data_IF_556484788881
#
_entry.id   IF_556484788881
#
_cell.length_a   1.000
_cell.length_b   1.000
_cell.length_c   1.000
_cell.angle_alpha   90.00
_cell.angle_beta   90.00
_cell.angle_gamma   90.00
#
_symmetry.space_group_name_H-M   'P 1'
#
loop_
_entity.id
_entity.type
_entity.pdbx_description
1 polymer ?
#
# COMPACT_ATOMS: atom_id res chain seq x y z
N UNK A 1 -11.10 -17.20 40.40
CA UNK A 1 -11.54 -16.15 39.08
C UNK A 1 -10.58 -15.85 38.75
N UNK A 2 -10.05 -16.78 37.35
CA UNK A 2 -8.52 -16.01 37.14
C UNK A 2 -9.26 -15.82 35.88
N UNK A 3 -8.75 -14.64 35.39
CA UNK A 3 -8.82 -14.36 33.76
C UNK A 3 -7.58 -14.76 33.42
N UNK A 4 -7.75 -15.62 32.52
CA UNK A 4 -6.30 -15.98 31.32
C UNK A 4 -6.69 -15.18 30.42
N UNK A 5 -5.57 -14.77 30.25
CA UNK A 5 -5.28 -13.70 29.22
C UNK A 5 -5.02 -14.75 28.31
N UNK A 6 -5.58 -15.07 27.25
CA UNK A 6 -5.22 -15.68 26.06
C UNK A 6 -3.90 -14.66 25.36
N UNK A 7 -2.71 -14.91 25.49
CA UNK A 7 -1.85 -14.26 24.68
C UNK A 7 -1.52 -15.26 23.28
N UNK A 8 -2.58 -14.25 22.77
CA UNK A 8 -2.55 -15.02 21.20
C UNK A 8 -1.24 -14.69 20.66
N UNK A 9 -0.43 -15.22 21.03
CA UNK A 9 1.03 -15.10 20.17
C UNK A 9 0.65 -15.97 18.90
N UNK A 10 0.81 -15.61 17.74
CA UNK A 10 1.16 -16.22 16.68
C UNK A 10 1.54 -17.06 16.34
N UNK A 11 1.35 -18.41 16.36
CA UNK A 11 2.65 -19.85 16.00
C UNK A 11 3.54 -19.38 14.94
N UNK A 12 4.90 -19.69 14.91
CA UNK A 12 5.75 -19.14 14.19
C UNK A 12 5.34 -19.64 12.76
N UNK A 13 5.55 -19.66 11.87
CA UNK A 13 4.52 -20.30 10.22
C UNK A 13 5.35 -21.11 10.05
N UNK A 14 6.53 -21.69 10.90
CA UNK A 14 7.14 -22.65 10.52
C UNK A 14 8.44 -22.94 9.45
N UNK A 15 8.44 -21.68 9.59
CA UNK A 15 10.51 -21.79 8.93
C UNK A 15 10.95 -21.26 9.57
N UNK A 16 12.61 -21.71 8.99
CA UNK A 16 13.62 -22.15 10.01
C UNK A 16 13.93 -20.09 9.98
N UNK A 17 14.73 -19.99 11.17
CA UNK A 17 15.42 -18.69 11.32
C UNK A 17 16.07 -18.26 10.31
N UNK A 18 17.04 -18.98 9.79
CA UNK A 18 17.78 -19.33 8.81
C UNK A 18 17.40 -19.02 7.02
N UNK A 19 16.22 -19.30 6.72
CA UNK A 19 15.91 -19.38 5.98
C UNK A 19 15.00 -17.92 5.66
N UNK A 20 14.48 -17.72 6.93
CA UNK A 20 13.52 -16.63 7.12
C UNK A 20 14.63 -14.93 6.81
N UNK A 21 15.66 -15.09 7.48
CA UNK A 21 17.17 -14.37 7.21
C UNK A 21 17.24 -13.96 6.19
N UNK A 22 17.98 -15.10 5.29
CA UNK A 22 17.89 -15.05 3.79
C UNK A 22 17.43 -14.67 3.05
N UNK A 23 15.82 -15.02 2.91
CA UNK A 23 14.96 -14.26 1.92
C UNK A 23 14.60 -12.52 2.21
N UNK A 24 14.32 -12.25 3.75
CA UNK A 24 14.09 -11.28 4.25
C UNK A 24 15.57 -9.98 4.03
N UNK A 25 16.22 -11.01 4.45
CA UNK A 25 17.58 -9.93 4.62
C UNK A 25 18.22 -9.82 2.62
N UNK A 26 17.83 -10.81 2.16
CA UNK A 26 18.26 -10.83 0.73
C UNK A 26 17.02 -9.66 0.08
N UNK A 27 16.31 -10.03 0.24
CA UNK A 27 14.93 -8.32 -0.28
C UNK A 27 15.55 -7.13 0.26
N UNK A 28 15.81 -7.29 1.46
CA UNK A 28 16.63 -5.96 2.04
C UNK A 28 17.44 -5.05 1.92
N UNK A 29 18.97 -6.33 1.68
CA UNK A 29 20.04 -5.77 1.02
C UNK A 29 19.78 -5.32 -0.36
N UNK A 30 18.87 -5.96 -1.64
CA UNK A 30 18.64 -5.56 -2.79
C UNK A 30 18.00 -4.08 -2.82
N UNK A 31 16.63 -3.92 -1.95
CA UNK A 31 16.22 -2.62 -1.67
C UNK A 31 17.45 -1.81 -1.43
N UNK A 32 18.29 -1.96 -0.44
CA UNK A 32 19.37 -0.86 0.24
C UNK A 32 20.37 -0.51 -0.88
N UNK A 33 20.56 -2.07 -1.59
CA UNK A 33 21.34 -1.30 -3.05
C UNK A 33 20.67 -0.61 -4.08
N UNK A 34 19.81 -0.91 -4.35
CA UNK A 34 18.50 -0.54 -5.47
C UNK A 34 18.44 1.25 -5.36
N UNK A 35 18.35 1.22 -4.22
CA UNK A 35 17.72 3.02 -3.57
C UNK A 35 19.70 3.34 -3.71
N UNK A 36 20.47 3.05 -3.11
CA UNK A 36 22.08 3.61 -3.73
C UNK A 36 22.14 3.77 -4.61
N UNK A 37 21.60 2.90 -5.70
CA UNK A 37 21.81 3.01 -7.51
C UNK A 37 20.81 4.22 -7.76
N UNK A 38 19.46 4.57 -7.53
CA UNK A 38 18.43 5.13 -7.73
C UNK A 38 18.79 6.33 -7.57
N UNK A 39 19.66 6.86 -6.28
CA UNK A 39 19.70 8.04 -6.05
C UNK A 39 20.90 8.81 -6.74
N UNK A 40 21.34 8.08 -7.67
CA UNK A 40 22.33 8.87 -8.41
C UNK A 40 22.20 10.14 -9.65
N UNK A 41 20.90 9.36 -9.48
CA UNK A 41 20.39 11.06 -10.39
C UNK A 41 19.47 12.30 -9.72
N UNK A 42 19.76 12.49 -8.70
CA UNK A 42 19.07 13.12 -8.01
C UNK A 42 19.01 14.78 -8.01
N UNK A 43 18.60 15.60 -9.08
CA UNK A 43 18.77 16.96 -9.20
C UNK A 43 18.47 17.50 -7.88
N UNK A 44 18.69 18.82 -8.14
CA UNK A 44 18.97 19.98 -7.23
C UNK A 44 17.29 20.55 -6.52
N UNK A 45 16.98 21.06 -5.85
CA UNK A 45 15.06 21.57 -5.66
C UNK A 45 14.28 20.94 -5.36
N UNK A 46 13.72 21.40 -4.66
CA UNK A 46 11.85 20.67 -3.97
C UNK A 46 11.40 20.29 -5.10
N UNK A 47 11.55 20.80 -6.29
CA UNK A 47 10.94 20.58 -7.64
C UNK A 47 11.46 18.90 -8.21
N UNK A 48 12.62 18.94 -7.71
CA UNK A 48 13.74 17.59 -8.09
C UNK A 48 13.84 16.61 -7.16
N UNK A 49 13.18 16.64 -5.91
CA UNK A 49 13.27 15.87 -4.74
C UNK A 49 11.86 15.88 -4.70
N UNK A 50 10.02 16.48 -5.03
CA UNK A 50 9.46 16.15 -4.49
C UNK A 50 8.50 15.82 -5.79
N UNK A 51 8.63 15.97 -6.86
CA UNK A 51 7.96 15.69 -7.85
C UNK A 51 9.14 15.15 -9.18
N UNK A 52 10.05 14.74 -8.70
CA UNK A 52 10.75 14.08 -9.83
C UNK A 52 11.24 14.92 -11.11
N UNK A 53 11.25 16.53 -10.63
CA UNK A 53 11.38 17.27 -11.58
C UNK A 53 10.57 17.69 -12.86
N UNK A 54 9.46 16.92 -12.69
CA UNK A 54 7.46 16.46 -13.40
C UNK A 54 8.14 15.83 -14.87
N UNK A 55 8.78 14.42 -14.25
CA UNK A 55 9.14 13.38 -15.93
C UNK A 55 9.09 12.34 -15.56
N UNK A 56 7.61 12.39 -15.14
CA UNK A 56 7.07 10.84 -14.85
C UNK A 56 6.39 10.56 -16.26
N UNK A 57 6.76 9.73 -16.97
CA UNK A 57 6.18 9.01 -18.69
C UNK A 57 4.78 8.12 -18.06
N UNK A 58 3.78 7.99 -19.44
CA UNK A 58 2.59 7.46 -18.83
C UNK A 58 3.31 6.21 -17.88
N UNK A 59 4.04 5.15 -18.59
CA UNK A 59 4.21 3.65 -17.99
C UNK A 59 4.99 3.71 -16.66
N UNK A 60 5.63 4.78 -16.50
CA UNK A 60 6.28 5.26 -14.69
C UNK A 60 5.58 5.53 -13.83
N UNK A 61 4.40 6.36 -14.54
CA UNK A 61 3.53 6.94 -13.70
C UNK A 61 2.35 5.52 -13.45
N UNK A 62 2.10 5.11 -14.32
CA UNK A 62 1.32 3.61 -13.85
C UNK A 62 1.89 3.15 -12.91
N UNK A 63 2.98 2.42 -13.32
CA UNK A 63 3.78 1.92 -11.89
C UNK A 63 3.95 2.09 -10.46
N UNK A 64 4.19 3.55 -10.67
CA UNK A 64 4.45 3.60 -9.57
C UNK A 64 3.07 4.58 -9.06
N UNK A 65 2.27 4.91 -9.54
CA UNK A 65 0.48 4.89 -8.77
C UNK A 65 0.06 3.93 -8.18
N UNK A 66 0.14 2.67 -8.81
CA UNK A 66 -0.48 0.93 -8.88
C UNK A 66 0.99 1.11 -7.27
N UNK A 67 1.98 0.80 -7.57
CA UNK A 67 2.71 0.32 -6.33
C UNK A 67 2.34 1.27 -5.49
N UNK A 68 2.64 2.44 -5.06
CA UNK A 68 1.71 3.46 -4.34
C UNK A 68 0.59 3.05 -3.48
N UNK A 69 -0.58 3.24 -4.45
CA UNK A 69 -1.99 2.38 -3.77
C UNK A 69 -1.78 1.53 -3.54
N UNK A 70 -1.01 0.51 -3.87
CA UNK A 70 -1.21 -1.19 -3.41
C UNK A 70 -0.50 -1.10 -1.85
N UNK A 71 -0.64 -1.55 -1.22
CA UNK A 71 -0.56 -1.37 0.31
C UNK A 71 -0.14 -2.68 1.20
N UNK A 72 0.10 -2.79 2.34
CA UNK A 72 -0.40 -4.02 3.11
C UNK A 72 -1.96 -4.29 3.56
N UNK A 73 -2.68 -3.17 3.15
CA UNK A 73 -4.17 -3.63 3.07
C UNK A 73 -4.19 -4.60 2.15
N UNK A 74 -3.58 -4.12 0.49
CA UNK A 74 -4.36 -4.98 -0.39
C UNK A 74 -3.91 -6.40 -0.56
N UNK A 75 -3.08 -6.49 0.08
CA UNK A 75 -2.39 -8.15 0.40
C UNK A 75 -3.14 -8.46 1.69
N UNK A 76 -3.16 -8.13 2.84
CA UNK A 76 -3.64 -9.13 3.76
C UNK A 76 -4.79 -8.70 4.74
N UNK A 77 -5.03 -6.87 4.36
CA UNK A 77 -6.54 -6.81 4.37
C UNK A 77 -7.65 -6.93 3.48
N UNK A 78 -7.34 -7.47 2.20
CA UNK A 78 -8.07 -8.01 1.53
C UNK A 78 -8.47 -9.54 1.51
N UNK A 79 -7.41 -10.50 1.58
CA UNK A 79 -7.54 -11.59 2.05
C UNK A 79 -8.38 -12.35 2.98
N UNK A 80 -7.84 -11.35 4.14
CA UNK A 80 -9.08 -11.76 5.97
C UNK A 80 -10.06 -11.04 5.78
N UNK A 81 -11.06 -9.61 4.94
CA UNK A 81 -11.75 -9.53 4.62
C UNK A 81 -12.70 -10.27 3.43
N UNK A 82 -11.88 -10.74 2.12
CA UNK A 82 -12.61 -11.97 1.37
C UNK A 82 -12.54 -13.17 2.49
N UNK A 83 -12.03 -13.96 2.93
CA UNK A 83 -12.24 -14.82 4.05
C UNK A 83 -13.28 -14.51 4.39
N UNK A 84 -13.79 -13.29 5.21
CA UNK A 84 -15.56 -13.11 5.94
C UNK A 84 -16.25 -12.94 5.18
N UNK A 85 -16.50 -12.42 3.80
CA UNK A 85 -17.59 -11.86 3.19
C UNK A 85 -17.35 -11.91 1.87
N UNK A 86 -16.70 -13.14 1.35
CA UNK A 86 -16.35 -13.95 0.54
C UNK A 86 -15.90 -13.00 -1.14
N UNK A 87 -16.22 -13.29 -2.33
CA UNK A 87 -16.21 -12.41 -3.72
C UNK A 87 -16.57 -11.32 -3.41
N UNK A 88 -17.77 -11.19 -2.71
CA UNK A 88 -18.19 -9.71 -3.13
C UNK A 88 -17.37 -8.98 -2.32
N UNK A 89 -16.51 -8.76 -2.24
CA UNK A 89 -15.58 -7.84 -1.50
C UNK A 89 -14.72 -7.58 -2.69
N UNK A 90 -14.99 -8.45 -4.07
CA UNK A 90 -13.86 -7.54 -5.70
C UNK A 90 -14.58 -6.65 -5.88
N UNK A 91 -15.65 -6.84 -5.99
CA UNK A 91 -16.84 -4.99 -6.34
C UNK A 91 -15.80 -3.76 -5.90
N UNK A 92 -15.75 -4.59 -4.60
CA UNK A 92 -15.53 -3.27 -3.57
C UNK A 92 -14.45 -2.72 -3.58
N UNK A 93 -13.00 -3.67 -3.70
CA UNK A 93 -11.94 -3.21 -4.00
C UNK A 93 -11.17 -2.80 -5.76
N UNK A 94 -11.73 -3.92 -6.50
CA UNK A 94 -10.97 -4.05 -7.94
C UNK A 94 -11.71 -3.13 -8.72
N UNK A 95 -12.93 -3.03 -8.61
CA UNK A 95 -13.48 -2.05 -9.37
C UNK A 95 -13.92 -0.62 -8.36
N UNK A 96 -13.84 -0.95 -7.55
CA UNK A 96 -13.61 0.73 -7.09
C UNK A 96 -12.62 1.02 -6.48
N UNK A 97 -11.06 0.94 -6.95
CA UNK A 97 -9.92 1.51 -6.98
C UNK A 97 -9.35 1.28 -8.28
N UNK A 98 -10.13 0.59 -8.99
CA UNK A 98 -10.39 0.96 -11.10
C UNK A 98 -10.87 1.80 -11.29
N UNK A 99 -12.10 2.26 -10.65
CA UNK A 99 -13.06 3.26 -10.89
C UNK A 99 -12.53 4.75 -10.76
N UNK A 100 -11.73 4.96 -9.79
CA UNK A 100 -10.91 6.24 -9.84
C UNK A 100 -10.22 6.31 -10.63
N UNK A 101 -9.95 5.78 -11.69
CA UNK A 101 -9.03 6.03 -12.85
C UNK A 101 -10.29 7.00 -13.51
N UNK A 102 -11.20 7.29 -13.44
CA UNK A 102 -12.03 8.02 -14.30
C UNK A 102 -11.42 9.69 -13.77
N UNK A 103 -11.59 9.37 -12.32
CA UNK A 103 -11.14 10.81 -11.84
C UNK A 103 -10.06 11.56 -11.87
N UNK A 104 -8.91 10.42 -11.66
CA UNK A 104 -7.51 10.96 -12.43
C UNK A 104 -7.62 10.94 -14.12
N UNK A 105 -8.35 10.54 -15.07
CA UNK A 105 -8.46 10.82 -15.99
C UNK A 105 -9.08 12.70 -16.07
N UNK A 106 -10.05 12.65 -15.82
CA UNK A 106 -10.87 14.17 -15.57
C UNK A 106 -9.67 14.94 -14.75
N UNK A 107 -9.85 15.20 -13.64
CA UNK A 107 -9.39 15.82 -12.25
C UNK A 107 -7.77 15.96 -12.45
N UNK A 108 -7.13 14.62 -12.85
CA UNK A 108 -5.64 14.40 -12.71
C UNK A 108 -4.82 15.40 -13.95
N UNK A 109 -5.63 15.67 -14.82
CA UNK A 109 -5.10 16.84 -15.90
C UNK A 109 -4.76 18.12 -15.30
N UNK A 110 -6.16 18.11 -14.97
CA UNK A 110 -6.58 19.73 -14.22
C UNK A 110 -5.58 20.23 -12.54
N UNK A 111 -5.40 18.91 -12.14
CA UNK A 111 -4.18 18.93 -11.09
C UNK A 111 -3.49 19.34 -11.97
N UNK A 112 -2.55 18.19 -12.74
CA UNK A 112 -1.39 18.89 -13.71
C UNK A 112 -0.83 20.12 -14.04
N UNK A 113 -2.14 20.44 -14.54
CA UNK A 113 -1.83 21.70 -15.41
C UNK A 113 -1.74 22.87 -14.39
N UNK A 114 -2.82 22.92 -13.57
CA UNK A 114 -2.76 24.00 -12.63
C UNK A 114 -1.41 23.68 -11.42
N UNK A 115 -1.14 23.00 -11.10
CA UNK A 115 0.22 22.67 -10.44
C UNK A 115 1.18 23.35 -11.26
N UNK A 116 1.81 23.37 -12.28
CA UNK A 116 2.49 23.97 -13.27
C UNK A 116 2.03 25.53 -13.17
N UNK A 117 0.97 25.77 -13.52
CA UNK A 117 0.81 26.67 -13.39
C UNK A 117 1.15 27.91 -12.46
N UNK A 118 0.72 27.41 -11.13
CA UNK A 118 0.88 28.13 -10.02
C UNK A 118 2.30 27.47 -8.86
N UNK A 119 2.71 26.85 -9.65
CA UNK A 119 4.01 26.18 -9.30
C UNK A 119 4.09 25.37 -7.77
N UNK A 120 2.62 25.19 -7.70
CA UNK A 120 2.18 24.32 -6.42
C UNK A 120 2.57 22.60 -6.56
N UNK A 121 3.10 22.35 -6.06
CA UNK A 121 3.70 20.54 -5.32
C UNK A 121 2.74 19.88 -4.59
N UNK A 122 1.60 20.39 -3.64
CA UNK A 122 0.78 19.76 -3.02
C UNK A 122 -0.58 20.72 -3.40
N UNK A 123 -1.77 19.40 -2.81
CA UNK A 123 -2.99 20.27 -3.01
C UNK A 123 -3.46 21.46 -1.91
N UNK A 124 -2.89 21.79 -0.99
CA UNK A 124 -2.94 22.86 -0.40
C UNK A 124 -2.51 24.21 -0.79
N UNK A 125 -0.99 23.76 -1.26
CA UNK A 125 -0.69 24.67 -2.55
C UNK A 125 -1.42 24.93 -3.22
N UNK A 126 -1.83 24.46 -3.79
CA UNK A 126 -2.98 25.06 -5.43
C UNK A 126 -4.15 25.47 -4.32
N UNK A 127 -4.90 24.97 -3.90
CA UNK A 127 -5.84 26.24 -2.53
C UNK A 127 -5.43 28.02 -2.54
N UNK A 128 -4.00 27.61 -1.84
CA UNK A 128 -3.55 29.00 -1.80
C UNK A 128 -3.38 29.70 -3.18
N UNK A 129 -2.58 29.43 -4.40
CA UNK A 129 -2.40 29.92 -5.72
C UNK A 129 -3.77 29.92 -6.08
N UNK A 130 -5.20 29.30 -6.28
CA UNK A 130 -6.58 29.67 -6.55
C UNK A 130 -7.24 30.79 -5.70
N UNK A 131 -7.24 30.42 -4.36
CA UNK A 131 -8.15 31.68 -3.54
C UNK A 131 -7.08 32.94 -2.64
N UNK A 132 -6.32 32.52 -2.68
CA UNK A 132 -5.29 33.72 -2.15
C UNK A 132 -5.20 33.86 -0.08
N UNK A 133 -5.71 32.12 0.25
CA UNK A 133 -6.03 32.40 1.23
C UNK A 133 -4.94 31.33 2.08
N UNK A 134 -4.71 31.76 3.47
CA UNK A 134 -3.35 30.83 3.28
C UNK A 134 -4.10 30.30 4.54
N UNK A 135 -5.25 30.42 5.58
CA UNK A 135 -6.11 29.78 6.43
C UNK A 135 -6.91 28.58 5.74
N UNK A 136 -7.16 28.26 4.47
CA UNK A 136 -7.85 27.73 3.82
C UNK A 136 -6.23 26.56 3.34
N UNK A 137 -5.63 26.90 3.14
CA UNK A 137 -3.96 25.74 2.85
C UNK A 137 -4.05 25.48 4.12
N UNK A 138 -3.72 25.78 5.48
CA UNK A 138 -3.28 26.02 6.66
C UNK A 138 -3.99 24.40 7.35
N UNK A 139 -5.60 24.79 7.01
CA UNK A 139 -6.57 23.83 7.01
C UNK A 139 -6.27 22.55 6.41
N UNK A 140 -6.46 22.81 5.05
CA UNK A 140 -6.34 21.64 4.23
C UNK A 140 -4.80 20.69 4.55
N UNK A 141 -3.52 21.47 4.90
CA UNK A 141 -2.51 20.60 5.11
C UNK A 141 -2.62 20.29 6.38
N UNK A 142 -3.50 20.67 7.71
CA UNK A 142 -3.71 19.78 8.54
C UNK A 142 -4.65 19.05 8.80
N UNK A 143 -5.77 19.18 8.04
CA UNK A 143 -6.92 17.88 8.07
C UNK A 143 -6.33 16.57 7.03
N UNK A 144 -5.24 16.93 5.85
CA UNK A 144 -4.38 16.08 5.16
C UNK A 144 -3.56 14.93 5.99
N UNK A 145 -2.32 15.77 6.68
CA UNK A 145 -1.87 15.18 7.65
C UNK A 145 -2.38 14.26 8.76
N UNK A 146 -3.26 14.99 9.49
CA UNK A 146 -3.91 13.96 10.26
C UNK A 146 -4.45 12.62 9.77
N UNK A 147 -4.95 12.96 8.58
CA UNK A 147 -6.19 11.60 8.07
C UNK A 147 -4.99 10.55 7.22
N UNK A 148 -3.95 11.02 7.18
CA UNK A 148 -2.53 10.18 7.04
C UNK A 148 -1.99 9.60 7.80
N UNK A 149 -1.49 9.95 8.75
CA UNK A 149 -1.26 9.46 10.18
C UNK A 149 -1.68 7.89 10.04
N UNK A 150 -2.96 7.68 10.38
CA UNK A 150 -3.68 6.39 10.80
C UNK A 150 -3.49 5.29 9.47
N UNK A 151 -3.10 6.06 8.07
CA UNK A 151 -2.87 4.90 7.18
C UNK A 151 -1.29 4.79 6.96
N UNK A 152 -0.74 5.58 7.38
CA UNK A 152 0.91 5.54 7.76
C UNK A 152 1.31 4.48 8.74
N UNK A 153 0.49 4.82 9.32
CA UNK A 153 0.14 3.81 10.86
C UNK A 153 0.25 2.38 10.28
N UNK A 154 -0.28 2.03 9.62
CA UNK A 154 -1.01 0.31 9.22
C UNK A 154 0.39 -0.22 8.35
N UNK A 155 1.22 0.31 7.37
CA UNK A 155 2.28 -0.15 7.00
C UNK A 155 3.27 -0.48 7.77
N UNK A 156 4.07 -0.20 9.11
CA UNK A 156 4.78 -0.47 9.79
C UNK A 156 3.99 -1.61 10.81
N UNK A 157 3.02 -1.84 11.08
CA UNK A 157 2.18 -3.12 11.94
C UNK A 157 2.37 -3.90 11.34
N UNK A 158 1.50 -4.05 9.64
CA UNK A 158 1.77 -4.75 9.17
C UNK A 158 3.19 -5.38 8.96
N UNK A 159 4.39 -4.94 8.96
CA UNK A 159 5.88 -5.39 8.68
C UNK A 159 6.12 -6.08 10.22
N UNK A 160 5.56 -5.90 11.24
CA UNK A 160 5.72 -6.30 12.82
C UNK A 160 5.05 -7.48 12.71
N UNK A 161 3.71 -7.87 12.02
CA UNK A 161 3.44 -8.80 11.80
C UNK A 161 3.63 -10.24 11.11
N UNK A 162 4.75 -9.58 9.97
CA UNK A 162 5.22 -10.47 9.12
C UNK A 162 6.39 -11.04 9.89
N UNK A 163 7.44 -9.89 10.63
CA UNK A 163 8.10 -9.99 11.38
C UNK A 163 8.09 -11.34 12.37
N UNK A 164 6.89 -10.57 13.38
CA UNK A 164 6.68 -12.15 14.64
C UNK A 164 6.33 -13.42 13.85
N UNK A 165 5.63 -13.27 12.31
CA UNK A 165 5.27 -14.97 11.69
C UNK A 165 6.52 -15.95 11.31
N UNK A 166 7.63 -14.44 10.96
CA UNK A 166 8.29 -15.34 10.05
C UNK A 166 10.02 -16.02 11.19
N UNK A 167 9.94 -14.83 12.71
CA UNK A 167 11.12 -15.16 13.24
C UNK A 167 10.72 -15.37 14.51
N UNK A 168 9.28 -15.37 14.72
CA UNK A 168 9.29 -15.18 16.19
C UNK A 168 9.14 -13.95 17.12
N UNK A 169 9.05 -13.77 18.49
CA UNK A 169 9.33 -12.62 19.29
C UNK A 169 8.17 -10.96 19.24
N UNK A 170 8.13 -10.13 19.67
CA UNK A 170 7.56 -9.01 19.30
C UNK A 170 7.89 -8.13 18.33
N UNK A 171 6.67 -8.26 17.75
CA UNK A 171 5.96 -7.45 16.12
C UNK A 171 6.73 -5.64 16.18
N UNK A 172 6.72 -4.92 17.09
CA UNK A 172 7.66 -3.98 17.20
C UNK A 172 8.89 -4.07 16.55
N UNK A 173 9.85 -5.02 17.02
CA UNK A 173 10.97 -4.84 16.20
C UNK A 173 11.04 -5.27 14.88
N UNK A 174 9.76 -5.62 13.91
CA UNK A 174 9.93 -5.82 12.25
C UNK A 174 9.02 -4.55 11.83
N UNK A 175 8.63 -3.66 12.82
CA UNK A 175 7.95 -2.78 12.48
C UNK A 175 9.19 -1.02 12.62
N UNK A 176 10.18 -1.42 13.29
CA UNK A 176 10.93 -0.47 13.77
C UNK A 176 12.28 -0.63 12.53
N UNK A 177 12.72 -1.85 12.74
CA UNK A 177 13.45 -2.28 11.01
C UNK A 177 13.49 -1.83 9.98
N UNK A 178 11.62 -2.04 9.63
CA UNK A 178 11.40 -1.89 8.42
C UNK A 178 11.23 -0.18 8.15
N UNK A 179 10.70 0.57 9.23
CA UNK A 179 10.35 1.70 8.98
C UNK A 179 11.64 2.39 8.70
N UNK A 180 13.14 2.48 9.35
CA UNK A 180 14.33 3.02 9.71
C UNK A 180 15.07 2.45 8.18
N UNK A 181 14.27 1.09 7.59
CA UNK A 181 15.16 1.13 5.85
C UNK A 181 14.31 1.74 5.57
N UNK A 182 12.86 1.82 5.31
CA UNK A 182 12.12 2.86 4.34
C UNK A 182 12.79 4.08 4.18
N UNK A 183 12.97 5.09 6.23
CA UNK A 183 12.98 6.10 6.13
C UNK A 183 14.48 6.44 5.04
N UNK A 184 15.48 5.67 5.80
CA UNK A 184 17.13 5.83 5.43
C UNK A 184 17.04 5.63 3.63
N UNK A 185 16.21 5.18 2.92
CA UNK A 185 16.40 5.31 1.29
C UNK A 185 15.57 6.68 1.09
N UNK A 186 14.00 6.53 1.73
CA UNK A 186 13.41 7.81 1.11
C UNK A 186 13.96 9.37 1.57
N UNK A 187 14.72 9.09 2.31
CA UNK A 187 15.69 10.37 2.68
C UNK A 187 16.69 11.08 1.92
N UNK A 188 17.25 9.57 1.05
CA UNK A 188 18.21 10.20 0.44
C UNK A 188 17.99 10.39 -1.10
N UNK A 189 16.60 9.65 -1.60
CA UNK A 189 16.51 9.87 -3.17
C UNK A 189 15.54 10.44 -3.74
N UNK A 190 14.19 11.12 -2.73
CA UNK A 190 13.18 12.04 -2.95
C UNK A 190 12.54 11.02 -3.98
N UNK A 191 11.35 11.66 -4.78
CA UNK A 191 10.31 10.86 -5.45
C UNK A 191 11.09 9.98 -6.43
N UNK A 192 12.29 10.50 -7.16
CA UNK A 192 12.95 9.78 -8.16
C UNK A 192 13.56 8.31 -7.66
N UNK A 193 14.08 8.31 -6.50
CA UNK A 193 13.97 6.72 -5.95
C UNK A 193 13.26 6.09 -5.56
N UNK A 194 12.26 6.74 -4.96
CA UNK A 194 10.56 5.81 -4.71
C UNK A 194 9.94 5.27 -5.82
N UNK A 195 10.02 6.13 -7.02
CA UNK A 195 9.20 5.77 -8.15
C UNK A 195 9.93 4.51 -8.61
N UNK A 196 11.82 4.45 -8.60
CA UNK A 196 12.35 3.44 -8.87
C UNK A 196 11.88 2.36 -8.44
N UNK A 197 11.83 2.49 -7.20
CA UNK A 197 11.94 1.48 -6.07
C UNK A 197 10.62 0.74 -6.08
N UNK A 198 9.47 1.16 -6.79
CA UNK A 198 7.67 1.33 -6.58
C UNK A 198 8.14 0.29 -7.57
N UNK A 199 8.54 0.65 -8.97
CA UNK A 199 8.39 -0.21 -10.08
C UNK A 199 8.91 -1.80 -9.96
N UNK A 200 10.29 -1.86 -8.93
CA UNK A 200 10.85 -2.94 -8.55
C UNK A 200 9.65 -4.23 -7.33
N UNK A 201 9.25 -3.20 -6.29
CA UNK A 201 8.35 -3.50 -5.43
C UNK A 201 7.20 -4.08 -6.36
N UNK A 202 6.32 -3.30 -6.86
CA UNK A 202 5.42 -3.95 -7.78
C UNK A 202 5.24 -4.83 -8.38
N UNK A 203 6.39 -4.81 -9.11
CA UNK A 203 6.46 -6.59 -9.80
C UNK A 203 7.15 -7.17 -8.98
N UNK A 204 7.55 -7.27 -7.69
CA UNK A 204 7.67 -8.43 -6.81
C UNK A 204 6.07 -8.69 -6.57
N UNK A 205 6.13 -7.70 -5.67
CA UNK A 205 4.43 -7.98 -4.93
C UNK A 205 3.38 -8.60 -5.89
N UNK A 206 3.36 -7.97 -7.09
CA UNK A 206 2.31 -8.74 -8.28
C UNK A 206 3.09 -10.07 -8.79
N UNK A 207 4.05 -10.50 -8.88
CA UNK A 207 4.47 -11.50 -9.16
C UNK A 207 4.29 -12.68 -8.35
N UNK A 208 4.35 -12.12 -6.76
CA UNK A 208 4.78 -13.10 -5.88
C UNK A 208 3.32 -13.34 -4.72
N UNK A 209 1.89 -12.49 -5.40
CA UNK A 209 0.94 -12.69 -4.85
C UNK A 209 -0.15 -13.56 -6.34
N UNK A 210 0.65 -13.30 -7.52
CA UNK A 210 -0.24 -14.53 -8.88
C UNK A 210 0.18 -16.08 -8.46
N UNK A 211 1.79 -16.17 -7.89
CA UNK A 211 2.68 -17.57 -7.56
C UNK A 211 1.71 -17.98 -6.28
N UNK A 212 1.58 -16.87 -4.99
CA UNK A 212 0.78 -17.79 -4.50
C UNK A 212 -0.48 -17.98 -4.58
N UNK A 213 -1.19 -17.94 -5.13
CA UNK A 213 -2.65 -17.53 -5.82
C UNK A 213 -2.60 -18.91 -6.84
N UNK A 214 -1.72 -19.24 -7.64
CA UNK A 214 -1.51 -20.43 -8.55
C UNK A 214 -0.93 -21.45 -7.53
N UNK A 215 -0.13 -21.51 -6.65
CA UNK A 215 -0.21 -22.51 -5.23
C UNK A 215 -1.36 -23.24 -4.59
N UNK A 216 -2.64 -22.11 -4.53
CA UNK A 216 -3.30 -22.46 -3.61
C UNK A 216 -4.44 -22.81 -4.35
N UNK A 217 -4.37 -22.33 -5.57
CA UNK A 217 -5.53 -23.18 -6.53
C UNK A 217 -5.20 -24.54 -6.96
N UNK A 218 -4.12 -24.86 -7.54
CA UNK A 218 -3.12 -26.00 -7.53
C UNK A 218 -2.94 -26.95 -6.53
N UNK A 219 -3.07 -26.86 -5.27
CA UNK A 219 -3.12 -26.85 -3.87
C UNK A 219 -5.20 -27.86 -3.62
N UNK A 220 -6.09 -26.77 -3.96
CA UNK A 220 -7.11 -27.37 -3.83
C UNK A 220 -7.86 -28.07 -4.95
N UNK A 221 -7.02 -28.45 -5.82
CA UNK A 221 -7.62 -29.44 -7.22
C UNK A 221 -7.77 -28.60 -8.49
N UNK A 222 -7.30 -26.92 -8.91
CA UNK A 222 -7.97 -26.09 -9.69
C UNK A 222 -8.99 -25.21 -8.82
N UNK A 223 -9.47 -23.90 -9.73
CA UNK A 223 -10.03 -23.19 -9.44
C UNK A 223 -11.67 -23.94 -9.66
N UNK A 224 -11.81 -24.44 -10.38
CA UNK A 224 -13.34 -25.22 -10.62
C UNK A 224 -13.57 -25.59 -9.30
N UNK A 225 -12.90 -26.81 -8.97
CA UNK A 225 -12.85 -27.51 -7.87
C UNK A 225 -13.16 -26.82 -6.43
N UNK A 226 -12.04 -26.12 -5.92
CA UNK A 226 -12.36 -24.95 -5.09
C UNK A 226 -13.69 -24.08 -5.36
N UNK A 227 -14.24 -23.86 -6.43
CA UNK A 227 -15.46 -22.97 -6.35
C UNK A 227 -16.89 -24.02 -6.54
N UNK A 228 -16.51 -25.46 -7.10
CA UNK A 228 -17.73 -26.32 -6.49
C UNK A 228 -17.24 -26.55 -4.69
N UNK A 229 -16.41 -26.68 -4.62
CA UNK A 229 -16.49 -26.95 -3.31
C UNK A 229 -16.99 -26.29 -2.06
N UNK A 230 -16.77 -24.72 -2.08
CA UNK A 230 -17.27 -23.60 -1.75
C UNK A 230 -18.95 -23.24 -1.89
N UNK A 231 -19.28 -23.57 -2.85
CA UNK A 231 -20.72 -23.70 -3.21
C UNK A 231 -21.68 -25.02 -2.85
N UNK A 232 -20.87 -25.94 -2.84
CA UNK A 232 -21.35 -27.14 -2.12
C UNK A 232 -21.91 -27.38 -0.57
N UNK A 233 -20.99 -26.25 0.50
CA UNK A 233 -21.06 -26.22 1.41
C UNK A 233 -21.83 -25.27 1.76
N UNK A 234 -22.93 -25.54 2.66
CA UNK A 234 -23.95 -24.37 3.11
C UNK A 234 -23.19 -23.82 4.45
N UNK A 235 -22.41 -23.90 4.52
CA UNK A 235 -22.01 -22.76 5.49
C UNK A 235 -20.44 -21.83 4.64
N UNK A 236 -20.22 -22.18 3.55
CA UNK A 236 -19.38 -20.98 2.42
C UNK A 236 -20.13 -20.89 0.86
N UNK A 237 -21.46 -21.37 0.70
CA UNK A 237 -22.13 -21.07 -0.61
C UNK A 237 -22.29 -19.52 -0.69
N UNK A 238 -22.81 -18.77 0.38
CA UNK A 238 -22.31 -17.43 0.56
C UNK A 238 -21.68 -16.46 0.25
N UNK A 239 -20.18 -17.30 0.18
CA UNK A 239 -19.38 -16.53 0.37
C UNK A 239 -18.74 -16.01 -1.37
N UNK A 240 -19.31 -16.89 -2.32
CA UNK A 240 -19.91 -16.52 -3.82
C UNK A 240 -20.74 -15.82 -4.49
N UNK A 241 -21.60 -15.60 -3.60
CA UNK A 241 -22.54 -14.36 -3.94
C UNK A 241 -22.62 -13.02 -3.23
N UNK A 242 -23.70 -12.60 -3.49
CA UNK A 242 -23.98 -10.93 -2.67
C UNK A 242 -24.86 -10.86 -1.37
N UNK A 243 -24.46 -11.88 -0.85
CA UNK A 243 -25.06 -11.96 0.72
C UNK A 243 -24.97 -11.15 1.66
N UNK A 244 -25.99 -11.11 2.60
CA UNK A 244 -25.51 -10.31 3.86
C UNK A 244 -25.48 -9.00 3.94
N UNK A 245 -24.37 -8.04 4.56
CA UNK A 245 -24.68 -6.87 4.27
C UNK A 245 -24.01 -6.04 3.15
N UNK A 246 -23.41 -6.77 2.15
CA UNK A 246 -22.67 -5.76 1.18
C UNK A 246 -24.25 -5.81 -0.08
N UNK A 247 -24.94 -4.99 -0.38
CA UNK A 247 -25.79 -4.67 -0.88
C UNK A 247 -25.05 -3.84 -2.18
N UNK A 248 -25.80 -3.87 -3.26
CA UNK A 248 -25.48 -3.07 -4.65
C UNK A 248 -25.19 -1.68 -4.13
N UNK A 249 -25.79 -1.12 -3.29
CA UNK A 249 -25.50 0.19 -2.57
C UNK A 249 -24.46 0.15 -1.97
N UNK A 250 -23.80 -0.20 -1.38
CA UNK A 250 -22.44 -0.55 -0.45
C UNK A 250 -21.68 -0.50 -1.85
N UNK A 251 -21.46 -1.42 -2.56
CA UNK A 251 -20.64 -1.26 -3.71
C UNK A 251 -20.69 0.18 -4.58
N UNK A 252 -21.49 0.74 -4.99
CA UNK A 252 -22.04 1.94 -5.39
C UNK A 252 -21.53 3.16 -4.71
N UNK A 253 -21.68 2.57 -3.37
CA UNK A 253 -21.30 3.63 -2.37
C UNK A 253 -19.30 3.82 -2.02
N UNK A 254 -19.24 2.53 -2.09
CA UNK A 254 -17.90 2.42 -2.45
C UNK A 254 -17.13 2.79 -3.67
N UNK A 255 -17.58 2.89 -4.69
CA UNK A 255 -17.20 2.98 -6.32
C UNK A 255 -16.90 4.60 -5.98
N UNK A 256 -17.82 5.26 -5.63
CA UNK A 256 -18.47 6.79 -5.57
C UNK A 256 -16.76 7.74 -4.63
N UNK A 257 -17.13 6.17 -3.29
CA UNK A 257 -15.82 7.14 -2.41
C UNK A 257 -14.45 7.04 -2.98
N UNK A 258 -13.95 6.09 -3.58
CA UNK A 258 -12.66 5.77 -4.13
C UNK A 258 -12.66 6.48 -5.28
N UNK A 259 -13.53 6.82 -6.07
CA UNK A 259 -13.65 8.18 -7.26
C UNK A 259 -13.22 9.22 -6.76
N UNK A 260 -13.47 9.89 -5.38
CA UNK A 260 -13.66 11.47 -5.08
C UNK A 260 -12.37 11.02 -3.87
N UNK A 261 -12.12 10.29 -3.62
CA UNK A 261 -10.76 9.88 -2.18
C UNK A 261 -9.75 10.31 -2.83
N UNK A 262 -9.03 8.65 -3.71
CA UNK A 262 -8.06 8.75 -3.84
C UNK A 262 -6.88 9.47 -4.88
N UNK A 263 -7.44 10.57 -6.07
CA UNK A 263 -6.84 11.83 -6.30
C UNK A 263 -6.62 12.93 -5.14
N UNK A 264 -7.05 12.65 -3.73
CA UNK A 264 -6.91 13.53 -2.98
C UNK A 264 -5.76 12.65 -1.86
N UNK A 265 -5.55 11.63 -1.82
CA UNK A 265 -4.50 11.10 -1.43
C UNK A 265 -3.01 12.02 -1.45
N UNK A 266 -2.44 12.27 -0.26
CA UNK A 266 -1.21 13.03 -0.88
C UNK A 266 -0.16 12.59 -1.79
N UNK A 267 0.25 11.20 -1.43
CA UNK A 267 0.52 10.62 -2.10
C UNK A 267 0.97 10.22 -3.83
N UNK A 268 -0.65 10.47 -4.19
CA UNK A 268 -1.57 10.16 -5.49
C UNK A 268 -1.48 11.40 -5.96
N UNK A 269 -1.52 12.32 -5.38
CA UNK A 269 -1.69 13.72 -5.94
C UNK A 269 -0.36 13.97 -6.26
N UNK A 270 0.28 13.97 -5.58
CA UNK A 270 1.75 14.32 -5.72
C UNK A 270 2.33 13.95 -7.23
N UNK A 271 2.00 12.45 -7.52
CA UNK A 271 2.48 11.89 -8.69
C UNK A 271 1.63 12.33 -9.80
N UNK A 272 0.18 12.62 -9.60
CA UNK A 272 -0.53 13.56 -10.40
C UNK A 272 0.26 14.57 -10.93
N UNK A 273 0.66 15.58 -10.09
CA UNK A 273 1.57 16.99 -10.12
C UNK A 273 3.25 16.51 -11.12
N UNK A 274 3.71 15.32 -10.68
CA UNK A 274 5.18 15.04 -11.09
C UNK A 274 5.07 14.73 -12.53
N UNK A 275 3.58 14.24 -12.91
CA UNK A 275 3.73 13.34 -14.41
C UNK A 275 4.15 14.73 -15.39
N UNK A 276 5.06 13.66 -16.90
CA UNK A 276 5.54 14.73 -17.99
C UNK A 276 4.41 15.71 -18.60
N UNK A 277 3.46 14.80 -18.48
CA UNK A 277 2.41 15.63 -19.56
C UNK A 277 0.75 15.12 -19.71
N UNK A 278 -0.08 15.42 -19.78
CA UNK A 278 -1.53 15.24 -20.11
C UNK A 278 -2.20 14.24 -20.59
N UNK A 279 -1.11 13.76 -21.62
CA UNK A 279 -1.46 12.07 -22.05
C UNK A 279 -0.65 11.48 -21.32
N UNK A 280 0.77 11.08 -20.55
CA UNK A 280 1.01 10.44 -19.65
C UNK A 280 -0.02 10.00 -18.49
N UNK A 281 -1.09 10.97 -18.09
CA UNK A 281 -1.82 11.05 -16.93
C UNK A 281 -3.17 10.30 -17.77
N UNK A 282 -3.17 10.25 -19.00
CA UNK A 282 -4.02 9.86 -19.65
C UNK A 282 -3.94 8.13 -19.80
N UNK A 283 -2.90 8.12 -20.39
CA UNK A 283 -2.10 6.47 -20.73
C UNK A 283 -2.42 5.85 -19.73
N UNK A 284 -1.83 6.24 -18.15
CA UNK A 284 -1.70 5.69 -17.07
C UNK A 284 -3.37 5.43 -16.28
N UNK A 285 -4.06 6.26 -16.47
CA UNK A 285 -5.62 6.42 -16.15
C UNK A 285 -6.20 4.99 -16.81
N UNK A 286 -6.19 5.16 -18.13
CA UNK A 286 -6.73 3.72 -18.88
C UNK A 286 -6.09 2.54 -18.69
N UNK A 287 -5.25 2.68 -18.14
CA UNK A 287 -4.52 0.98 -18.18
C UNK A 287 -4.74 0.64 -16.65
N UNK A 288 -5.04 1.64 -15.84
CA UNK A 288 -4.93 1.59 -14.14
C UNK A 288 -6.12 0.52 -13.80
N UNK A 289 -7.25 0.63 -13.98
CA UNK A 289 -8.10 -0.55 -14.19
C UNK A 289 -7.91 -1.79 -14.01
N UNK A 290 -6.79 -2.05 -15.00
CA UNK A 290 -6.34 -3.52 -15.37
C UNK A 290 -5.53 -4.07 -14.28
N UNK A 291 -4.44 -2.78 -13.63
CA UNK A 291 -3.47 -3.54 -12.69
C UNK A 291 -4.69 -3.48 -11.75
N UNK A 292 -5.63 -2.47 -10.94
CA UNK A 292 -6.17 -2.89 -10.09
C UNK A 292 -6.46 -4.05 -9.93
N UNK A 293 -7.46 -4.84 -10.86
CA UNK A 293 -7.91 -6.32 -11.27
C UNK A 293 -6.37 -7.32 -11.07
N UNK A 294 -5.39 -6.94 -11.55
CA UNK A 294 -4.08 -7.76 -11.04
C UNK A 294 -3.81 -7.97 -9.46
N UNK A 295 -3.79 -6.82 -9.31
CA UNK A 295 -3.61 -6.65 -7.48
C UNK A 295 -4.17 -7.30 -6.91
N UNK A 296 -5.60 -7.05 -6.91
CA UNK A 296 -7.19 -7.50 -5.99
C UNK A 296 -7.20 -8.45 -6.17
N UNK A 297 -7.45 -9.34 -7.09
CA UNK A 297 -7.67 -10.57 -7.66
C UNK A 297 -7.18 -12.03 -6.87
N UNK A 298 -5.82 -11.43 -6.85
CA UNK A 298 -4.73 -13.15 -6.25
C UNK A 298 -5.54 -12.57 -4.64
N UNK A 299 -5.15 -11.79 -3.42
CA UNK A 299 -5.46 -12.00 -2.11
C UNK A 299 -7.06 -12.01 -1.74
N UNK A 300 -7.90 -11.78 -2.69
CA UNK A 300 -9.56 -11.81 -2.31
C UNK A 300 -9.77 -13.49 -2.61
N UNK A 301 -8.95 -13.72 -4.01
CA UNK A 301 -9.32 -15.46 -4.18
C UNK A 301 -8.84 -16.10 -2.98
N UNK A 302 -7.48 -16.52 -2.86
CA UNK A 302 -6.66 -17.11 -1.37
C UNK A 302 -7.22 -17.05 0.30
N UNK A 303 -7.87 -15.33 0.39
CA UNK A 303 -9.17 -15.36 1.42
C UNK A 303 -10.49 -16.43 1.18
N UNK A 304 -10.72 -16.30 0.47
CA UNK A 304 -12.37 -17.13 0.53
C UNK A 304 -11.77 -18.44 0.17
N UNK A 305 -10.77 -18.92 -0.91
CA UNK A 305 -10.24 -20.52 -0.58
C UNK A 305 -10.22 -21.20 0.62
N UNK A 306 -9.48 -19.55 1.60
CA UNK A 306 -8.97 -20.41 2.61
C UNK A 306 -9.81 -20.52 3.81
N UNK A 307 -11.29 -20.73 3.95
CA UNK A 307 -12.40 -21.44 3.89
C UNK A 307 -12.37 -23.08 3.92
N UNK A 308 -11.94 -23.82 2.90
CA UNK A 308 -11.65 -24.72 2.65
C UNK A 308 -10.97 -25.68 3.50
N UNK A 309 -9.48 -24.81 3.69
CA UNK A 309 -8.88 -25.19 5.16
C UNK A 309 -9.11 -24.74 6.59
N UNK A 310 -9.69 -23.73 6.82
CA UNK A 310 -9.59 -22.70 8.22
C UNK A 310 -11.18 -22.26 8.19
N UNK A 311 -12.28 -23.36 8.51
CA UNK A 311 -13.38 -22.88 8.35
C UNK A 311 -13.69 -22.02 9.85
N UNK A 312 -13.31 -21.80 10.38
CA UNK A 312 -13.53 -21.13 11.96
C UNK A 312 -12.53 -20.23 12.06
N UNK A 313 -12.00 -19.35 11.83
CA UNK A 313 -10.81 -18.61 11.77
C UNK A 313 -11.69 -17.21 12.21
N UNK A 314 -11.29 -16.73 13.49
CA UNK A 314 -11.97 -15.79 14.15
C UNK A 314 -11.74 -14.38 13.46
N UNK A 315 -11.73 -12.97 13.75
CA UNK A 315 -11.70 -11.98 12.65
C UNK A 315 -9.80 -11.50 12.63
N UNK A 316 -9.09 -11.85 13.80
CA UNK A 316 -7.52 -12.10 13.77
C UNK A 316 -6.61 -12.44 12.84
N UNK A 317 -7.30 -14.28 13.21
CA UNK A 317 -7.20 -14.85 12.32
C UNK A 317 -7.03 -14.61 10.66
N UNK A 318 -8.51 -14.38 10.49
CA UNK A 318 -8.79 -14.33 9.06
C UNK A 318 -7.89 -13.43 8.57
N UNK A 319 -7.36 -11.82 9.16
CA UNK A 319 -6.13 -11.21 8.81
C UNK A 319 -4.88 -12.03 8.34
N UNK A 320 -4.66 -13.18 9.08
CA UNK A 320 -3.59 -14.01 8.67
C UNK A 320 -3.71 -14.55 7.79
N UNK A 321 -4.83 -15.07 7.23
CA UNK A 321 -5.18 -15.91 6.05
C UNK A 321 -4.45 -16.43 4.78
N UNK A 322 -3.88 -15.36 4.17
CA UNK A 322 -2.81 -15.54 3.31
C UNK A 322 -1.70 -15.66 3.69
N UNK A 323 -0.71 -15.26 4.69
CA UNK A 323 0.21 -16.09 5.12
C UNK A 323 0.51 -17.44 5.46
N UNK A 324 -0.83 -17.37 6.18
CA UNK A 324 -1.17 -18.70 6.19
C UNK A 324 -1.33 -19.80 5.17
N UNK A 325 -2.11 -19.74 4.69
CA UNK A 325 -2.47 -20.65 3.60
C UNK A 325 -0.70 -20.74 2.22
N UNK A 326 -0.32 -19.83 2.33
CA UNK A 326 0.88 -19.64 1.45
C UNK A 326 1.96 -20.07 1.92
N UNK A 327 2.02 -20.04 3.66
CA UNK A 327 3.54 -21.02 3.96
C UNK A 327 3.07 -23.01 4.20
N UNK A 328 1.62 -22.95 4.40
CA UNK A 328 1.05 -24.27 4.17
C UNK A 328 1.09 -25.06 2.54
N UNK A 329 1.20 -24.51 1.70
CA UNK A 329 1.10 -24.71 0.21
C UNK A 329 2.57 -24.75 -0.38
N UNK A 330 3.27 -23.94 0.13
CA UNK A 330 4.33 -23.21 -0.64
C UNK A 330 5.62 -23.54 0.45
N UNK A 331 5.62 -24.06 2.12
CA UNK A 331 6.61 -24.51 2.42
C UNK A 331 7.38 -23.12 2.90
N UNK A 332 8.75 -23.76 3.28
CA UNK A 332 9.44 -22.93 3.83
C UNK A 332 9.90 -21.84 2.94
N UNK A 333 10.77 -21.84 1.45
CA UNK A 333 11.72 -21.42 0.45
C UNK A 333 10.11 -20.67 -0.59
N UNK A 334 9.11 -21.37 -0.54
CA UNK A 334 7.93 -20.35 -1.62
C UNK A 334 7.13 -19.71 -0.96
N UNK A 335 6.61 -20.02 0.22
CA UNK A 335 6.18 -19.10 1.42
C UNK A 335 6.52 -18.30 1.71
N UNK A 336 7.92 -18.33 2.15
CA UNK A 336 8.46 -17.05 2.64
C UNK A 336 8.68 -16.66 1.13
N UNK A 337 9.28 -16.50 -0.30
CA UNK A 337 9.23 -15.91 -0.72
C UNK A 337 8.05 -14.92 -1.47
N UNK A 338 6.50 -15.25 -0.98
CA UNK A 338 5.10 -15.27 -1.34
C UNK A 338 5.41 -14.22 -0.01
N UNK A 339 6.04 -14.18 0.97
CA UNK A 339 5.40 -13.34 2.19
C UNK A 339 6.66 -11.93 1.76
N UNK A 340 7.32 -12.21 0.54
CA UNK A 340 8.10 -10.60 0.99
C UNK A 340 7.05 -9.94 -0.08
N UNK A 341 5.85 -10.30 -0.83
CA UNK A 341 5.18 -9.61 -1.50
C UNK A 341 4.56 -8.33 -1.17
N UNK A 342 3.85 -8.71 0.29
CA UNK A 342 3.19 -8.26 1.08
C UNK A 342 4.39 -7.11 1.85
N UNK A 343 5.82 -7.52 2.23
CA UNK A 343 6.63 -6.28 2.59
C UNK A 343 7.41 -5.74 1.40
N UNK A 344 7.18 -6.23 0.45
CA UNK A 344 7.24 -5.36 -1.29
C UNK A 344 6.19 -3.65 -1.42
N UNK A 345 4.65 -4.48 -0.93
CA UNK A 345 3.47 -3.54 -1.19
C UNK A 345 3.34 -2.40 -0.09
N UNK A 346 3.98 -2.72 1.07
CA UNK A 346 3.99 -1.82 2.92
C UNK A 346 5.23 -0.58 1.95
N UNK A 347 6.24 -0.99 2.01
CA UNK A 347 7.30 -0.56 2.05
C UNK A 347 7.07 0.41 0.54
N UNK A 348 6.54 0.31 -0.75
CA UNK A 348 6.38 1.07 -1.67
C UNK A 348 5.10 1.98 -1.41
N UNK A 349 4.04 1.99 -0.07
CA UNK A 349 3.38 2.55 0.56
C UNK A 349 3.62 3.70 1.19
N UNK A 350 4.38 3.28 1.99
CA UNK A 350 5.04 3.85 3.29
C UNK A 350 6.49 5.13 3.13
N UNK A 351 7.00 4.50 1.72
CA UNK A 351 8.15 5.39 1.39
C UNK A 351 7.03 6.97 0.83
N UNK A 352 6.41 6.71 -0.37
CA UNK A 352 5.30 7.65 -0.76
C UNK A 352 4.20 8.39 0.53
N UNK A 353 4.24 7.88 1.53
CA UNK A 353 3.18 8.52 2.87
C UNK A 353 4.63 9.61 3.39
N UNK A 354 5.51 8.92 3.35
CA UNK A 354 6.25 9.50 3.95
C UNK A 354 6.90 10.56 3.44
N UNK A 355 7.05 10.87 2.16
CA UNK A 355 7.47 11.63 1.08
C UNK A 355 6.60 12.72 0.85
N UNK A 356 5.36 12.42 0.85
CA UNK A 356 3.86 13.58 0.69
C UNK A 356 3.65 14.26 1.76
N UNK A 357 3.62 12.95 3.10
CA UNK A 357 3.44 13.81 4.28
C UNK A 357 4.64 14.96 4.46
N UNK A 358 5.73 14.63 4.55
CA UNK A 358 6.80 15.30 4.67
C UNK A 358 6.70 16.80 3.75
N UNK A 359 6.31 16.75 2.29
CA UNK A 359 5.99 17.78 1.81
C UNK A 359 5.11 19.18 2.47
N UNK A 360 3.94 18.46 3.08
CA UNK A 360 2.69 19.00 3.57
C UNK A 360 3.08 20.02 4.77
N UNK A 361 4.32 18.93 6.05
CA UNK A 361 4.55 19.41 6.87
C UNK A 361 5.72 20.91 6.48
N UNK A 362 6.69 20.15 5.61
CA UNK A 362 7.33 21.52 5.36
C UNK A 362 6.97 22.98 4.67
N UNK A 363 6.26 22.47 3.56
CA UNK A 363 5.97 23.53 2.42
C UNK A 363 4.82 24.40 3.10
N UNK A 364 3.51 23.18 3.52
CA UNK A 364 2.65 24.29 3.51
C UNK A 364 2.22 24.38 5.37
N UNK A 365 2.90 23.64 6.54
CA UNK A 365 2.05 24.02 7.90
C UNK A 365 3.36 24.70 7.76
N UNK A 366 5.04 24.25 7.60
CA UNK A 366 5.99 25.55 8.09
C UNK A 366 6.42 26.70 7.29
N UNK A 367 5.65 26.73 6.29
CA UNK A 367 6.06 28.06 5.66
C UNK A 367 7.25 28.51 5.11
N UNK A 368 8.33 27.05 4.99
CA UNK A 368 9.89 27.36 4.91
C UNK A 368 9.52 27.77 3.49
N UNK A 369 9.86 28.87 2.89
CA UNK A 369 11.21 28.98 1.37
C UNK A 369 12.66 28.71 1.79
N UNK A 370 12.70 27.56 1.61
CA UNK A 370 14.89 27.87 1.68
C UNK A 370 14.81 26.19 1.00
N UNK A 371 15.66 26.77 -0.09
CA UNK A 371 16.40 25.86 -1.32
C UNK A 371 17.60 24.41 -0.37
N UNK A 372 17.41 22.99 -0.67
CA UNK A 372 18.19 22.27 -0.90
C UNK A 372 18.38 21.54 0.60
N UNK A 373 18.07 22.20 1.79
CA UNK A 373 18.06 20.78 3.15
C UNK A 373 17.30 20.34 3.91
N UNK A 374 16.19 21.08 3.73
CA UNK A 374 14.84 20.64 4.29
C UNK A 374 13.80 20.09 4.29
N UNK A 375 14.13 19.42 3.02
CA UNK A 375 13.70 18.27 3.03
C UNK A 375 14.64 16.89 3.99
N UNK A 376 15.11 16.94 4.49
CA UNK A 376 15.68 15.66 5.15
C UNK A 376 15.13 16.33 6.38
N UNK A 377 14.62 17.66 7.27
CA UNK A 377 13.96 17.78 8.09
C UNK A 377 12.86 17.35 7.97
N UNK A 378 12.21 17.45 6.57
CA UNK A 378 10.95 17.06 6.70
C UNK A 378 10.38 15.26 7.05
N UNK A 379 11.18 14.42 7.00
CA UNK A 379 10.87 13.03 6.93
C UNK A 379 11.23 13.09 8.08
N UNK A 380 11.91 13.55 8.81
CA UNK A 380 12.58 13.17 10.41
C UNK A 380 11.27 13.84 11.25
N UNK A 381 10.51 15.05 10.63
CA UNK A 381 9.51 15.34 11.49
C UNK A 381 8.60 14.30 11.32
N UNK A 382 8.20 14.06 10.27
CA UNK A 382 7.20 12.73 9.64
C UNK A 382 7.44 11.32 10.15
N UNK A 383 8.53 11.31 10.68
CA UNK A 383 9.35 9.82 11.63
C UNK A 383 8.82 9.98 13.33
N UNK A 384 8.86 11.26 13.37
CA UNK A 384 8.43 11.72 15.02
C UNK A 384 7.29 11.68 15.17
N UNK A 385 6.03 11.60 14.16
CA UNK A 385 5.12 12.25 14.36
C UNK A 385 4.60 10.06 14.44
N UNK A 386 5.36 9.59 13.49
CA UNK A 386 5.13 8.11 13.56
C UNK A 386 5.04 7.32 14.84
N UNK A 387 6.33 7.57 15.39
CA UNK A 387 6.97 7.25 16.85
C UNK A 387 6.04 6.53 17.94
N UNK A 388 5.09 8.39 18.31
CA UNK A 388 4.22 7.44 19.14
C UNK A 388 2.31 6.92 18.66
N UNK A 389 2.06 7.10 17.47
CA UNK A 389 1.06 6.47 16.79
C UNK A 389 1.35 5.37 16.64
N UNK A 390 2.15 4.94 16.36
CA UNK A 390 2.55 2.82 16.15
C UNK A 390 2.54 2.43 17.61
N UNK A 391 3.05 3.06 18.40
CA UNK A 391 3.06 2.56 19.56
C UNK A 391 1.61 2.37 20.15
N UNK A 392 0.57 3.65 20.18
CA UNK A 392 -0.33 3.64 20.66
C UNK A 392 -1.89 3.14 20.26
N UNK A 393 -1.56 2.41 18.80
CA UNK A 393 -2.07 1.46 18.42
C UNK A 393 -1.75 -0.15 18.12
N UNK A 394 -0.88 -0.45 18.95
CA UNK A 394 0.29 -1.36 18.89
C UNK A 394 -0.49 -2.34 20.12
N UNK A 395 -0.51 -1.34 21.24
CA UNK A 395 -1.59 -1.91 22.59
C UNK A 395 -3.31 -1.97 22.16
#
# INVERSE_FOLDING_TARGET
MGMHSQDNAIAPLGISVSSALVIVGGYALAMVIFAIWARRDLGRGDESYYLAGRSLTGPILLVTMAATNFSAFTVYGSSGASYRIGLSFLPIMAFGTGFMAVSMYILGRKIRSRSVQHGAMTAPEMVMGQTGSRSAQLTMASVLVLATIPYLALQPRAAGIVFSALFGGPDWIGAVLVTLLVVAYTLTGGLKAVVRTDAVQGAIALGLLWLGLAMVVNDAGGISAAMDAISSSENTEGLLGREGNYTLLIWVSTMILWLFADPMFPQLYQRLCAAESDAAIGRMATLYPTVAWLAFLPPILIGTIGHLSYPDLDRAGSDNILPTMIMDVGGEWLGGLVLVAGLAALMSTMDSQLLATGSLVTRDLLDKESPGDRSRESVIISLSLLGPVSYTHLT
#
